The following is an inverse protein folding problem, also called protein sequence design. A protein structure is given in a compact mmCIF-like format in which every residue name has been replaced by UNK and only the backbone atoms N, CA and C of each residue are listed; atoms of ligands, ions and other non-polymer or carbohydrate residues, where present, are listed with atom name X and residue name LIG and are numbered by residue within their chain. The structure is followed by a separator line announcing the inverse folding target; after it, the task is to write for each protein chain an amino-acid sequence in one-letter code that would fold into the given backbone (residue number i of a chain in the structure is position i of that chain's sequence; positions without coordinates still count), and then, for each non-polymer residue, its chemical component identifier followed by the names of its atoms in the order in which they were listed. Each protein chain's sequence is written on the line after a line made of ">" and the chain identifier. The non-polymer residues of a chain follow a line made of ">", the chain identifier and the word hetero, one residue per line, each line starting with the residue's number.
data_IF_227652929889
#
_entry.id   IF_227652929889
#
_cell.length_a   1.000
_cell.length_b   1.000
_cell.length_c   1.000
_cell.angle_alpha   90.00
_cell.angle_beta   90.00
_cell.angle_gamma   90.00
#
_symmetry.space_group_name_H-M   'P 1'
#
loop_
_entity.id
_entity.type
_entity.pdbx_description
1 polymer ?
#
# COMPACT_ATOMS: atom_id res chain seq x y z
N UNK A 1 -22.46 8.62 -71.56
CA UNK A 1 -22.61 8.72 -69.74
C UNK A 1 -22.80 7.29 -69.52
N UNK A 2 -21.53 6.91 -68.48
CA UNK A 2 -21.89 5.61 -67.36
C UNK A 2 -21.40 5.98 -66.04
N UNK A 3 -22.32 5.15 -65.51
CA UNK A 3 -22.31 5.16 -64.02
C UNK A 3 -22.69 4.21 -63.49
N UNK A 4 -21.77 3.23 -63.56
CA UNK A 4 -21.86 1.86 -62.58
C UNK A 4 -21.70 2.30 -61.04
N UNK A 5 -23.05 1.76 -60.03
CA UNK A 5 -22.77 1.96 -58.94
C UNK A 5 -22.05 0.87 -58.27
N UNK A 6 -21.56 2.02 -57.09
CA UNK A 6 -20.35 1.46 -56.19
C UNK A 6 -21.26 0.72 -55.56
N UNK A 7 -20.45 -0.67 -55.02
CA UNK A 7 -21.19 -1.70 -53.72
C UNK A 7 -21.60 -0.81 -52.49
N UNK A 8 -22.18 -1.05 -51.51
CA UNK A 8 -22.42 -0.70 -50.38
C UNK A 8 -22.08 -2.08 -49.44
N UNK A 9 -21.35 -2.47 -48.86
CA UNK A 9 -20.76 -3.60 -48.40
C UNK A 9 -21.34 -3.00 -46.87
N UNK A 10 -22.44 -3.02 -46.20
CA UNK A 10 -22.67 -2.65 -44.84
C UNK A 10 -21.77 -3.22 -43.98
N UNK A 11 -20.92 -2.91 -43.11
CA UNK A 11 -20.12 -3.93 -42.06
C UNK A 11 -21.04 -3.19 -40.66
N UNK A 12 -21.57 -4.28 -40.34
CA UNK A 12 -22.25 -4.45 -38.94
C UNK A 12 -21.11 -4.54 -38.03
N UNK A 13 -20.91 -3.46 -37.46
CA UNK A 13 -19.73 -2.88 -36.45
C UNK A 13 -20.52 -4.11 -35.11
N UNK A 14 -20.10 -5.25 -34.32
CA UNK A 14 -20.60 -5.38 -33.19
C UNK A 14 -19.93 -4.53 -31.73
N UNK A 15 -19.99 -3.57 -31.65
CA UNK A 15 -19.39 -2.57 -30.38
C UNK A 15 -19.73 -3.98 -29.14
N UNK A 16 -18.17 -4.56 -28.76
CA UNK A 16 -17.89 -5.42 -27.83
C UNK A 16 -17.28 -4.18 -27.08
N UNK A 17 -18.70 -4.13 -26.18
CA UNK A 17 -18.89 -3.30 -24.67
C UNK A 17 -17.55 -3.64 -23.84
N UNK A 18 -16.36 -3.89 -23.64
CA UNK A 18 -15.69 -4.22 -22.87
C UNK A 18 -15.73 -3.93 -21.89
N UNK A 19 -16.37 -4.17 -21.07
CA UNK A 19 -16.92 -3.37 -19.24
C UNK A 19 -15.44 -3.77 -19.12
N UNK A 20 -14.51 -2.29 -18.45
CA UNK A 20 -13.51 -2.34 -17.89
C UNK A 20 -13.66 -2.84 -16.51
N UNK A 21 -13.61 -3.84 -16.03
CA UNK A 21 -13.86 -4.41 -14.64
C UNK A 21 -13.34 -3.15 -13.35
N UNK A 22 -13.75 -1.92 -13.63
CA UNK A 22 -13.26 -0.99 -12.43
C UNK A 22 -12.48 -1.72 -11.20
N UNK A 23 -10.94 -1.85 -11.24
CA UNK A 23 -10.16 -2.34 -10.21
C UNK A 23 -10.63 -0.88 -9.46
N UNK A 24 -10.95 -1.71 -8.03
CA UNK A 24 -11.54 -0.82 -6.89
C UNK A 24 -9.88 -0.43 -5.93
N UNK A 25 -9.85 0.78 -6.44
CA UNK A 25 -8.45 0.93 -5.65
C UNK A 25 -8.14 0.57 -4.52
N UNK A 26 -7.72 -0.29 -3.98
CA UNK A 26 -7.21 -0.54 -2.50
C UNK A 26 -6.62 0.66 -1.61
N UNK A 27 -6.33 1.49 -2.38
CA UNK A 27 -5.40 2.60 -1.78
C UNK A 27 -6.97 3.56 -1.27
N UNK A 28 -8.05 3.64 -2.28
CA UNK A 28 -8.88 4.48 -1.77
C UNK A 28 -9.92 3.88 -0.56
N UNK A 29 -10.12 2.70 -0.21
CA UNK A 29 -10.51 2.64 1.19
C UNK A 29 -9.55 2.86 2.21
N UNK A 30 -8.42 2.73 2.19
CA UNK A 30 -7.36 3.13 3.64
C UNK A 30 -6.78 4.60 4.03
N UNK A 31 -7.42 4.77 4.84
CA UNK A 31 -8.18 6.14 5.05
C UNK A 31 -6.94 6.39 6.25
N UNK A 32 -6.34 5.88 7.21
CA UNK A 32 -5.89 6.08 8.50
C UNK A 32 -4.75 5.19 8.19
N UNK A 33 -3.56 6.18 8.90
CA UNK A 33 -2.38 5.54 9.19
C UNK A 33 -1.29 5.76 10.32
N UNK A 34 -0.83 4.53 10.79
CA UNK A 34 -0.31 4.48 11.98
C UNK A 34 1.31 3.98 11.83
N UNK A 35 2.47 4.48 12.90
CA UNK A 35 3.49 3.83 12.63
C UNK A 35 3.65 3.32 13.94
N UNK A 36 4.61 2.00 14.08
CA UNK A 36 4.61 1.52 15.63
C UNK A 36 6.37 0.48 15.27
N UNK A 37 6.44 0.19 16.73
CA UNK A 37 7.72 -0.34 16.41
C UNK A 37 7.72 -2.06 17.32
N UNK A 38 7.81 -3.15 16.24
CA UNK A 38 7.62 -4.74 16.46
C UNK A 38 8.65 -5.33 16.21
N UNK A 39 8.41 -6.71 16.13
CA UNK A 39 10.04 -7.66 16.36
C UNK A 39 9.26 -8.20 14.39
N UNK A 40 10.60 -7.85 14.10
CA UNK A 40 10.90 -8.70 12.88
C UNK A 40 10.51 -10.60 12.95
N UNK A 41 10.63 -10.98 11.91
CA UNK A 41 10.95 -12.68 11.69
C UNK A 41 12.47 -13.30 12.59
N UNK A 42 13.40 -12.17 12.78
CA UNK A 42 14.43 -12.66 13.65
C UNK A 42 14.25 -12.35 15.08
N UNK A 43 13.40 -11.41 15.79
CA UNK A 43 13.70 -11.07 16.98
C UNK A 43 14.15 -9.16 16.80
N UNK A 44 13.97 -9.09 15.66
CA UNK A 44 15.16 -7.46 15.37
C UNK A 44 14.11 -6.27 15.38
N UNK A 45 14.25 -5.18 16.01
CA UNK A 45 13.50 -4.52 15.91
C UNK A 45 13.04 -3.58 14.42
N UNK A 46 12.13 -3.32 14.20
CA UNK A 46 11.44 -3.07 12.91
C UNK A 46 10.30 -2.02 12.95
N UNK A 47 10.18 -1.02 12.30
CA UNK A 47 9.50 -0.12 11.91
C UNK A 47 8.17 -0.58 11.34
N UNK A 48 6.72 -0.47 11.99
CA UNK A 48 5.59 -0.86 11.01
C UNK A 48 4.86 0.17 10.82
N UNK A 49 4.66 0.34 9.20
CA UNK A 49 3.76 1.48 9.04
C UNK A 49 2.09 0.85 8.65
N UNK A 50 1.22 0.86 8.75
CA UNK A 50 -0.24 0.41 9.42
C UNK A 50 -1.06 1.13 8.18
N UNK A 51 -1.69 0.72 7.07
CA UNK A 51 -2.54 1.32 6.07
C UNK A 51 -3.97 0.91 6.39
N UNK A 52 -4.98 1.81 7.07
CA UNK A 52 -5.94 0.96 7.78
C UNK A 52 -7.53 1.54 7.17
N UNK A 53 -8.73 0.88 7.18
CA UNK A 53 -10.09 1.44 6.43
C UNK A 53 -10.22 1.81 8.02
N UNK A 54 -10.52 1.34 8.84
CA UNK A 54 -10.67 1.89 10.22
C UNK A 54 -9.97 2.33 11.42
N UNK A 55 -10.44 3.52 12.23
CA UNK A 55 -9.07 3.93 13.07
C UNK A 55 -8.94 2.74 14.01
N UNK A 56 -7.83 2.87 13.99
CA UNK A 56 -6.88 1.62 15.07
C UNK A 56 -6.75 2.31 16.18
N UNK A 57 -7.77 1.46 17.40
CA UNK A 57 -7.75 2.16 18.89
C UNK A 57 -7.37 1.16 19.98
N UNK A 58 -7.16 -0.23 19.65
CA UNK A 58 -6.02 -1.04 20.27
C UNK A 58 -5.08 -1.70 19.56
N UNK A 59 -4.18 -2.26 19.87
CA UNK A 59 -3.51 -3.64 19.37
C UNK A 59 -3.07 -3.75 17.56
N UNK A 60 -4.10 -4.37 17.34
CA UNK A 60 -3.13 -4.68 15.72
C UNK A 60 -4.43 -4.60 14.93
N UNK A 61 -4.27 -3.40 13.48
CA UNK A 61 -5.92 -3.54 12.86
C UNK A 61 -6.92 -4.64 12.55
N UNK A 62 -7.72 -4.19 12.35
CA UNK A 62 -8.62 -4.90 11.82
C UNK A 62 -8.58 -5.03 10.28
N UNK A 63 -8.90 -6.16 9.35
CA UNK A 63 -8.80 -5.88 8.20
C UNK A 63 -9.96 -4.97 7.84
N UNK A 64 -9.59 -4.59 6.42
CA UNK A 64 -8.84 -4.32 5.97
C UNK A 64 -7.42 -3.65 5.76
N UNK A 65 -6.41 -4.06 5.72
CA UNK A 65 -4.69 -3.37 5.84
C UNK A 65 -4.08 -3.73 5.38
N UNK A 66 -3.66 -2.79 4.83
CA UNK A 66 -1.71 -2.72 4.79
C UNK A 66 -0.98 -2.60 5.60
N UNK A 67 -0.06 -3.77 5.90
CA UNK A 67 1.02 -3.76 6.86
C UNK A 67 2.56 -3.36 6.24
N UNK A 68 3.37 -2.45 5.89
CA UNK A 68 4.59 -2.25 5.81
C UNK A 68 5.16 -2.44 6.30
N UNK A 69 6.43 -2.70 6.32
CA UNK A 69 8.09 -2.89 7.56
C UNK A 69 9.23 -2.59 6.90
N UNK A 70 9.94 -1.97 8.00
CA UNK A 70 11.60 -1.78 7.60
C UNK A 70 12.27 -1.92 8.66
N UNK A 71 13.61 -2.84 8.73
CA UNK A 71 14.35 -3.69 9.61
C UNK A 71 15.26 -2.08 9.42
N UNK A 72 16.19 -1.69 9.36
CA UNK A 72 16.77 -0.52 9.08
C UNK A 72 17.17 0.39 9.82
N UNK A 73 15.52 0.80 9.90
CA UNK A 73 14.94 2.18 10.82
C UNK A 73 15.22 3.03 10.22
N UNK A 74 14.94 4.32 11.09
CA UNK A 74 15.66 5.92 10.88
C UNK A 74 16.79 5.87 10.43
N UNK A 75 17.11 6.81 9.86
CA UNK A 75 18.56 7.20 9.40
C UNK A 75 18.57 8.36 11.25
N UNK A 76 20.19 8.94 11.10
CA UNK A 76 20.31 10.23 11.73
C UNK A 76 19.96 11.09 12.10
N UNK A 77 18.73 11.33 10.81
CA UNK A 77 18.06 12.67 10.29
C UNK A 77 16.51 12.45 10.85
N UNK A 78 16.28 11.01 10.86
CA UNK A 78 14.85 10.55 11.19
C UNK A 78 14.20 10.25 9.93
N UNK A 79 15.11 10.14 8.72
CA UNK A 79 14.31 9.20 7.36
C UNK A 79 14.88 7.93 7.00
N UNK A 80 13.80 7.38 6.20
CA UNK A 80 14.26 6.10 5.36
C UNK A 80 13.63 6.36 4.09
N UNK A 81 14.56 5.60 3.07
CA UNK A 81 13.87 5.85 1.78
C UNK A 81 14.68 4.37 1.30
N UNK A 82 13.65 3.34 0.60
CA UNK A 82 13.92 1.94 0.26
C UNK A 82 12.40 1.85 -0.56
N UNK A 83 13.37 0.47 -1.08
CA UNK A 83 12.67 0.11 -2.65
C UNK A 83 12.62 -1.97 -2.18
N UNK A 84 11.68 -2.32 -2.39
CA UNK A 84 11.87 -4.05 -2.51
C UNK A 84 11.27 -4.18 -3.70
N UNK A 85 11.53 -5.30 -4.26
CA UNK A 85 11.24 -6.01 -5.32
C UNK A 85 11.08 -7.75 -4.70
N UNK A 86 10.05 -7.97 -4.64
CA UNK A 86 9.58 -9.52 -3.91
C UNK A 86 9.44 -9.50 -2.31
N UNK A 87 9.01 -10.74 -1.88
CA UNK A 87 8.24 -11.02 -0.58
C UNK A 87 8.99 -10.95 0.71
N UNK A 88 10.57 -10.79 0.46
CA UNK A 88 11.59 -11.12 1.24
C UNK A 88 12.89 -10.10 1.25
N UNK A 89 12.92 -9.80 1.86
CA UNK A 89 13.67 -8.31 2.77
C UNK A 89 13.67 -7.65 3.90
N UNK A 90 15.02 -6.75 4.15
CA UNK A 90 15.25 -5.76 5.03
C UNK A 90 13.48 -4.53 5.19
N UNK A 91 12.64 -4.35 3.77
CA UNK A 91 11.96 -3.66 3.81
C UNK A 91 10.45 -4.61 2.78
N UNK A 92 9.94 -4.25 2.88
CA UNK A 92 8.52 -4.94 2.72
C UNK A 92 7.24 -4.61 3.08
N UNK A 93 6.04 -5.17 2.27
CA UNK A 93 4.52 -5.29 2.98
C UNK A 93 3.64 -6.67 3.05
N UNK A 94 2.48 -6.52 3.80
CA UNK A 94 1.34 -7.53 3.60
C UNK A 94 0.08 -6.81 3.50
N UNK A 95 -0.35 -6.96 2.64
CA UNK A 95 -1.79 -7.16 2.53
C UNK A 95 -3.28 -7.78 3.40
N UNK A 96 -3.59 -7.59 3.88
CA UNK A 96 -4.86 -8.81 4.86
C UNK A 96 -6.49 -8.11 4.59
N UNK A 97 -6.19 -8.67 3.43
CA UNK A 97 -8.12 -7.95 3.08
C UNK A 97 -9.14 -9.26 4.16
N UNK A 98 -8.97 -10.20 4.50
CA UNK A 98 -9.28 -10.67 5.91
C UNK A 98 -8.48 -11.13 6.76
N UNK A 99 -8.78 -11.49 7.98
CA UNK A 99 -7.93 -12.14 8.90
C UNK A 99 -7.40 -13.71 8.27
N UNK A 100 -7.87 -14.09 7.15
CA UNK A 100 -7.05 -15.32 6.73
C UNK A 100 -6.53 -14.91 5.17
N UNK A 101 -7.08 -13.76 4.93
CA UNK A 101 -6.39 -13.97 3.65
C UNK A 101 -5.34 -13.06 3.66
N UNK A 102 -4.22 -12.89 4.14
CA UNK A 102 -3.18 -12.10 3.98
C UNK A 102 -1.95 -12.64 2.60
N UNK A 103 -1.63 -11.47 2.00
CA UNK A 103 -1.04 -11.79 0.89
C UNK A 103 0.30 -10.93 1.08
N UNK A 104 1.32 -11.34 0.03
CA UNK A 104 2.74 -10.50 0.43
C UNK A 104 2.54 -9.14 -0.82
N UNK A 105 2.84 -8.15 -0.53
CA UNK A 105 2.83 -7.09 -1.27
C UNK A 105 4.15 -7.42 -2.54
N UNK A 106 4.22 -7.45 -3.45
CA UNK A 106 5.15 -8.14 -4.24
C UNK A 106 6.36 -7.04 -4.65
N UNK A 107 6.09 -5.73 -4.20
CA UNK A 107 6.98 -4.52 -4.87
C UNK A 107 6.68 -3.37 -4.70
N UNK A 108 7.36 -2.39 -4.15
CA UNK A 108 7.22 -1.03 -3.60
C UNK A 108 8.09 -0.02 -3.57
N UNK A 109 8.19 1.29 -3.11
CA UNK A 109 8.76 2.39 -2.52
C UNK A 109 8.32 2.96 -1.44
N UNK A 110 9.25 2.96 -0.33
CA UNK A 110 8.60 4.01 0.51
C UNK A 110 9.76 5.13 1.21
N UNK A 111 9.18 6.73 0.96
CA UNK A 111 10.23 7.58 1.42
C UNK A 111 9.86 8.44 2.74
N UNK A 112 10.33 8.32 3.24
CA UNK A 112 9.64 8.68 5.19
C UNK A 112 10.72 9.56 5.73
N UNK A 113 10.17 10.40 6.36
CA UNK A 113 10.95 11.50 7.47
C UNK A 113 9.73 11.80 8.81
N UNK A 114 10.38 10.73 9.97
CA UNK A 114 10.36 11.33 11.07
C UNK A 114 10.14 13.20 11.37
N UNK A 115 8.20 13.15 11.33
CA UNK A 115 8.38 14.94 12.14
C UNK A 115 9.29 14.41 13.76
N UNK A 116 9.45 16.09 14.06
CA UNK A 116 10.30 15.82 15.20
C UNK A 116 9.49 16.39 16.69
N UNK A 117 8.63 16.59 16.17
CA UNK A 117 7.34 17.69 17.05
C UNK A 117 6.34 16.24 17.75
N UNK A 118 6.21 15.14 17.11
CA UNK A 118 4.92 14.71 17.00
C UNK A 118 5.37 13.30 17.27
N UNK A 119 6.62 12.79 16.38
CA UNK A 119 6.96 11.76 16.09
C UNK A 119 6.36 10.87 14.47
N UNK A 120 5.19 11.73 13.98
CA UNK A 120 4.47 11.32 12.65
C UNK A 120 5.76 10.73 11.84
N UNK A 121 5.34 10.06 10.80
CA UNK A 121 5.88 9.45 9.63
C UNK A 121 5.35 10.00 8.63
N UNK A 122 5.88 11.09 7.98
CA UNK A 122 5.59 11.95 6.81
C UNK A 122 6.14 10.98 5.45
N UNK A 123 5.49 11.63 4.58
CA UNK A 123 6.53 10.92 3.02
C UNK A 123 5.35 10.41 2.14
N UNK A 124 5.99 9.60 1.33
CA UNK A 124 5.24 9.17 -0.07
C UNK A 124 5.36 7.46 0.25
N UNK A 125 4.64 7.14 -0.85
CA UNK A 125 4.39 5.51 -0.66
C UNK A 125 3.91 4.78 -1.95
N UNK A 126 4.58 4.00 -2.53
CA UNK A 126 4.30 3.47 -3.43
C UNK A 126 3.91 1.94 -3.75
N UNK A 127 3.11 1.03 -3.93
CA UNK A 127 3.30 -0.36 -3.95
C UNK A 127 1.96 -0.84 -4.84
N UNK A 128 2.31 -2.40 -5.38
CA UNK A 128 1.85 -3.11 -6.52
C UNK A 128 0.91 -4.44 -5.44
N UNK A 129 -0.70 -4.04 -5.58
CA UNK A 129 -1.56 -4.98 -5.16
C UNK A 129 -2.28 -5.61 -6.40
N UNK A 130 -3.36 -5.14 -6.31
CA UNK A 130 -4.32 -5.56 -7.31
C UNK A 130 -4.06 -4.38 -8.96
N UNK A 131 -3.68 -3.21 -8.09
CA UNK A 131 -3.19 -1.95 -8.90
C UNK A 131 -2.40 -0.97 -8.04
N UNK A 132 -1.75 -0.07 -8.73
CA UNK A 132 -0.76 0.45 -8.30
C UNK A 132 -1.38 0.96 -7.12
N UNK A 133 -0.79 1.34 -5.74
CA UNK A 133 -1.48 2.48 -4.51
C UNK A 133 0.08 3.20 -4.72
N UNK A 134 -0.30 4.57 -4.89
CA UNK A 134 0.59 5.82 -4.53
C UNK A 134 -0.63 6.64 -3.92
N UNK A 135 0.19 7.26 -2.60
CA UNK A 135 0.22 8.84 -2.39
C UNK A 135 1.05 8.85 -0.77
N UNK A 136 0.60 10.00 -0.41
CA UNK A 136 1.23 10.79 0.49
C UNK A 136 0.90 9.83 2.04
N UNK A 137 1.82 9.60 3.28
CA UNK A 137 1.77 9.29 3.98
C UNK A 137 1.79 10.42 5.22
N UNK A 138 1.22 10.52 6.00
CA UNK A 138 0.82 10.43 7.28
C UNK A 138 0.06 9.60 8.54
N UNK A 139 2.07 8.76 8.70
CA UNK A 139 1.38 7.28 9.57
C UNK A 139 1.28 8.11 11.20
N UNK A 140 0.58 8.43 11.84
CA UNK A 140 0.72 8.87 13.22
C UNK A 140 1.38 7.40 14.12
N UNK A 141 2.02 7.64 15.97
CA UNK A 141 2.73 6.70 15.90
C UNK A 141 1.03 6.28 17.12
N UNK A 142 1.51 4.82 17.14
CA UNK A 142 0.41 4.36 17.61
C UNK A 142 0.56 4.45 19.30
N UNK A 143 -0.73 4.19 19.98
CA UNK A 143 -0.28 4.65 21.24
C UNK A 143 0.46 3.65 22.20
N UNK A 144 1.31 4.41 23.24
CA UNK A 144 2.74 3.75 23.81
C UNK A 144 2.21 2.34 24.36
N UNK A 145 1.02 2.07 24.64
CA UNK A 145 0.77 0.85 24.93
C UNK A 145 0.90 -0.35 24.67
N UNK A 146 1.04 -0.30 23.10
CA UNK A 146 1.17 -0.95 22.15
C UNK A 146 2.66 -1.30 21.27
N UNK A 147 3.61 -0.69 22.01
CA UNK A 147 5.02 -1.40 21.80
C UNK A 147 5.61 -2.93 21.59
N UNK A 148 4.85 -3.45 20.48
CA UNK A 148 5.28 -4.99 20.53
C UNK A 148 6.29 -5.56 20.56
N UNK A 149 7.27 -4.97 20.72
CA UNK A 149 8.29 -4.75 21.32
C UNK A 149 9.05 -3.93 22.45
N UNK A 150 9.47 -4.37 23.46
CA UNK A 150 10.33 -4.17 24.33
C UNK A 150 11.22 -5.24 25.04
#
# INVERSE_FOLDING_TARGET
>A
MRRTFQCRALLLLAATVCTPALAVDPATELTYAYSTRSCGPIDQPVTMIYLTRDPVTDGQPRPPYVQLWFAQGLDENGRFEGRWNGPQGDVGGTWCSTEQDCNPVKSGKLKIQRSAEDGTLNGEIEFELEGPVRGPLNAEPLPAKHQLCG
#
